data_IF_827905361632
#
_entry.id   IF_827905361632
#
_cell.length_a   1.000
_cell.length_b   1.000
_cell.length_c   1.000
_cell.angle_alpha   90.00
_cell.angle_beta   90.00
_cell.angle_gamma   90.00
#
_symmetry.space_group_name_H-M   'P 1'
#
loop_
_entity.id
_entity.type
_entity.pdbx_description
1 polymer ?
#
# COMPACT_ATOMS: atom_id res chain seq x y z
N UNK A 1 8.30 -10.43 -14.71
CA UNK A 1 8.85 -10.42 -13.20
C UNK A 1 7.31 -10.34 -12.63
N UNK A 2 6.78 -10.62 -11.79
CA UNK A 2 4.98 -10.20 -11.49
C UNK A 2 5.74 -9.68 -10.14
N UNK A 3 4.88 -8.50 -9.93
CA UNK A 3 5.10 -7.73 -8.27
C UNK A 3 4.12 -8.36 -7.46
N UNK A 4 4.10 -9.10 -6.11
CA UNK A 4 2.90 -9.19 -5.32
C UNK A 4 2.92 -7.83 -4.27
N UNK A 5 2.03 -7.14 -4.41
CA UNK A 5 1.36 -6.20 -3.22
C UNK A 5 0.62 -7.16 -2.03
N UNK A 6 1.81 -7.55 -0.81
CA UNK A 6 1.03 -7.70 0.41
C UNK A 6 0.84 -7.19 1.05
N UNK A 7 -0.64 -5.65 1.01
CA UNK A 7 -0.19 -4.71 1.59
C UNK A 7 -0.63 -5.25 3.43
N UNK A 8 -1.67 -5.94 2.96
CA UNK A 8 -2.64 -6.88 4.59
C UNK A 8 -1.70 -7.42 5.84
N UNK A 9 -0.77 -8.25 5.08
CA UNK A 9 -0.07 -8.73 5.89
C UNK A 9 0.93 -7.90 6.18
N UNK A 10 1.69 -6.57 5.67
CA UNK A 10 2.21 -6.00 6.17
C UNK A 10 1.49 -4.95 7.34
N UNK A 11 0.34 -4.61 7.13
CA UNK A 11 -0.22 -3.74 8.13
C UNK A 11 -0.54 -5.06 9.38
N UNK A 12 -0.61 -6.18 9.18
CA UNK A 12 -0.58 -7.27 10.08
C UNK A 12 0.33 -7.16 11.53
N UNK A 13 1.61 -7.40 10.28
CA UNK A 13 3.08 -7.59 11.12
C UNK A 13 3.08 -6.59 11.47
N UNK A 14 3.14 -5.04 11.54
CA UNK A 14 3.38 -3.94 11.93
C UNK A 14 2.24 -3.49 12.75
N UNK A 15 1.48 -4.69 13.01
CA UNK A 15 0.11 -3.97 13.81
C UNK A 15 -0.41 -2.71 13.86
N UNK A 16 0.06 -2.00 12.30
CA UNK A 16 -0.86 -0.73 12.02
C UNK A 16 -2.27 -0.62 11.03
N UNK A 17 -2.94 0.61 11.40
CA UNK A 17 -4.25 0.62 10.55
C UNK A 17 -3.69 1.36 9.25
N UNK A 18 -4.82 0.70 8.27
CA UNK A 18 -4.64 1.49 6.80
C UNK A 18 -5.17 3.10 6.62
N UNK A 19 -5.31 3.39 7.85
CA UNK A 19 -5.63 5.09 8.14
C UNK A 19 -4.14 5.83 8.58
N UNK A 20 -3.84 5.06 9.16
CA UNK A 20 -2.05 5.47 10.05
C UNK A 20 -1.37 5.59 9.05
N UNK A 21 -0.97 4.51 7.86
CA UNK A 21 0.01 4.28 6.73
C UNK A 21 -0.75 5.33 5.78
N UNK A 22 -1.62 5.91 5.47
CA UNK A 22 -1.95 6.89 4.59
C UNK A 22 -2.24 8.48 5.23
N UNK A 23 -1.70 8.98 6.75
CA UNK A 23 -0.92 9.75 7.36
C UNK A 23 0.82 9.83 7.36
N UNK A 24 1.10 8.37 7.32
CA UNK A 24 2.63 8.29 7.35
C UNK A 24 3.19 8.66 5.73
N UNK A 25 2.32 7.97 4.63
CA UNK A 25 2.90 7.85 3.71
C UNK A 25 2.65 9.47 2.64
N UNK A 26 1.25 9.79 2.98
CA UNK A 26 0.37 11.00 2.32
C UNK A 26 0.01 10.23 1.14
N UNK A 27 -0.50 9.29 0.68
CA UNK A 27 -1.41 8.87 0.30
C UNK A 27 -2.76 8.56 0.47
N UNK A 28 -3.92 9.10 0.11
CA UNK A 28 -5.44 9.25 0.44
C UNK A 28 -5.81 7.01 0.84
N UNK A 29 -6.53 7.45 1.73
CA UNK A 29 -7.00 5.98 2.20
C UNK A 29 -7.69 5.31 1.22
N UNK A 30 -8.62 5.96 -0.11
CA UNK A 30 -9.20 5.45 -1.27
C UNK A 30 -7.87 4.59 -2.37
N UNK A 31 -6.53 4.90 -2.44
CA UNK A 31 -5.87 4.64 -3.26
C UNK A 31 -5.39 3.13 -2.88
N UNK A 32 -5.03 3.72 -1.04
CA UNK A 32 -4.84 2.61 -0.41
C UNK A 32 -5.80 1.61 -0.26
N UNK A 33 -6.58 1.64 -0.35
CA UNK A 33 -8.00 0.31 -0.17
C UNK A 33 -7.69 0.00 -1.84
N UNK A 34 -7.41 0.67 -2.74
CA UNK A 34 -7.30 0.05 -4.20
C UNK A 34 -6.22 -0.76 -3.99
N UNK A 35 -5.23 -0.22 -3.57
CA UNK A 35 -4.11 -1.34 -3.39
C UNK A 35 -4.32 -2.20 -2.71
N UNK A 36 -4.67 -2.09 -1.62
CA UNK A 36 -5.09 -3.60 -0.43
C UNK A 36 -5.95 -4.50 -1.22
N UNK A 37 -6.84 -3.98 -1.89
CA UNK A 37 -7.58 -4.89 -2.51
C UNK A 37 -7.48 -5.29 -4.44
N UNK A 38 -6.07 -4.74 -4.47
CA UNK A 38 -5.76 -5.60 -5.66
C UNK A 38 -6.52 -5.24 -7.01
N UNK A 39 -7.01 -4.39 -6.95
CA UNK A 39 -7.65 -3.40 -7.80
C UNK A 39 -6.62 -2.25 -8.48
N UNK A 40 -5.77 -2.40 -8.09
CA UNK A 40 -4.86 -0.90 -8.92
C UNK A 40 -4.91 -1.48 -9.98
N UNK A 41 -4.71 -0.52 -11.68
CA UNK A 41 -4.18 -0.42 -12.48
C UNK A 41 -2.92 -0.10 -13.03
N UNK A 42 -2.50 0.94 -12.24
CA UNK A 42 -0.98 0.96 -12.91
C UNK A 42 -0.81 1.86 -10.84
N UNK A 43 1.07 1.35 -11.16
CA UNK A 43 1.68 1.88 -9.60
C UNK A 43 3.09 2.34 -10.14
N UNK A 44 3.29 3.49 -10.19
CA UNK A 44 4.43 4.85 -10.23
C UNK A 44 5.34 4.20 -9.12
N UNK A 45 6.55 3.51 -8.89
CA UNK A 45 7.48 3.19 -8.47
C UNK A 45 8.67 4.20 -8.20
N UNK A 46 8.24 5.29 -7.67
CA UNK A 46 9.05 6.86 -7.78
C UNK A 46 9.89 7.01 -6.61
N UNK A 47 9.22 6.24 -5.79
CA UNK A 47 9.80 6.26 -4.26
C UNK A 47 10.32 4.86 -3.50
N UNK A 48 10.40 3.81 -4.35
CA UNK A 48 11.01 2.67 -4.15
C UNK A 48 12.26 2.63 -4.25
N UNK A 49 12.46 2.67 -2.88
CA UNK A 49 14.27 2.13 -2.45
C UNK A 49 14.84 0.88 -3.06
N UNK A 50 15.63 0.54 -3.89
CA UNK A 50 16.48 -0.60 -4.24
C UNK A 50 17.81 -1.15 -3.69
#
# INVERSE_FOLDING_TARGET
>A
MTVIVNLDVMLAKRKMSLTELSEKVGITLSNLSILKKEKAKAIRFSTLDA
#
